data_IF_098362045707
#
_entry.id   IF_098362045707
#
_cell.length_a   1.000
_cell.length_b   1.000
_cell.length_c   1.000
_cell.angle_alpha   90.00
_cell.angle_beta   90.00
_cell.angle_gamma   90.00
#
_symmetry.space_group_name_H-M   'P 1'
#
loop_
_entity.id
_entity.type
_entity.pdbx_description
1 polymer ?
#
# COMPACT_ATOMS: atom_id res chain seq x y z
N UNK A 1 -17.54 -8.09 -15.63
CA UNK A 1 -16.49 -8.27 -16.64
C UNK A 1 -15.38 -8.94 -15.73
N UNK A 2 -15.02 -8.80 -14.70
CA UNK A 2 -13.96 -9.54 -13.78
C UNK A 2 -14.58 -11.02 -13.81
N UNK A 3 -15.45 -11.65 -13.73
CA UNK A 3 -15.62 -13.25 -13.72
C UNK A 3 -15.18 -13.77 -15.31
N UNK A 4 -15.16 -13.04 -16.60
CA UNK A 4 -14.89 -13.47 -17.39
C UNK A 4 -13.02 -13.63 -17.51
N UNK A 5 -12.47 -12.86 -16.97
CA UNK A 5 -10.93 -12.40 -16.91
C UNK A 5 -10.33 -13.71 -15.89
N UNK A 6 -11.44 -13.91 -14.82
CA UNK A 6 -11.19 -14.53 -14.23
C UNK A 6 -11.22 -16.28 -14.84
N UNK A 7 -12.11 -16.91 -15.52
CA UNK A 7 -12.37 -17.82 -16.57
C UNK A 7 -11.51 -18.30 -17.38
N UNK A 8 -10.75 -17.30 -18.15
CA UNK A 8 -9.54 -16.86 -19.13
C UNK A 8 -8.70 -17.49 -18.49
N UNK A 9 -8.14 -17.01 -16.83
CA UNK A 9 -7.33 -17.05 -16.20
C UNK A 9 -6.78 -18.70 -15.81
N UNK A 10 -7.94 -18.96 -15.43
CA UNK A 10 -8.11 -20.69 -15.42
C UNK A 10 -8.18 -21.28 -15.89
N UNK A 11 -8.57 -21.13 -17.38
CA UNK A 11 -7.99 -21.79 -18.97
C UNK A 11 -6.88 -21.89 -19.35
N UNK A 12 -6.30 -20.24 -18.94
CA UNK A 12 -4.59 -20.81 -19.06
C UNK A 12 -3.87 -21.45 -17.99
N UNK A 13 -4.25 -21.27 -17.15
CA UNK A 13 -3.65 -22.19 -15.65
C UNK A 13 -3.36 -23.56 -16.24
N UNK A 14 -4.41 -24.10 -16.43
CA UNK A 14 -5.26 -25.21 -17.27
C UNK A 14 -4.02 -25.75 -18.11
N UNK A 15 -3.81 -24.92 -19.26
CA UNK A 15 -3.11 -25.50 -20.06
C UNK A 15 -1.46 -25.39 -19.72
N UNK A 16 -1.67 -24.49 -18.85
CA UNK A 16 0.42 -24.22 -19.09
C UNK A 16 0.37 -25.57 -18.15
N UNK A 17 -0.10 -26.12 -17.14
CA UNK A 17 -0.33 -26.91 -16.18
C UNK A 17 0.06 -28.53 -16.66
N UNK A 18 -1.07 -28.78 -17.94
CA UNK A 18 -0.68 -29.79 -18.78
C UNK A 18 0.49 -29.71 -19.75
N UNK A 19 0.71 -28.14 -20.32
CA UNK A 19 2.06 -28.45 -20.64
C UNK A 19 3.28 -28.81 -19.96
N UNK A 20 2.73 -27.88 -18.67
CA UNK A 20 4.38 -28.66 -18.00
C UNK A 20 4.60 -30.08 -17.90
N UNK A 21 3.61 -30.81 -17.67
CA UNK A 21 3.09 -32.39 -17.14
C UNK A 21 3.64 -32.84 -18.47
N UNK A 22 3.67 -32.29 -19.79
CA UNK A 22 4.02 -32.93 -20.95
C UNK A 22 5.51 -32.67 -21.40
N UNK A 23 6.08 -32.05 -20.78
CA UNK A 23 7.52 -31.54 -20.34
C UNK A 23 7.39 -30.70 -21.47
N UNK A 24 6.53 -29.93 -22.25
CA UNK A 24 6.96 -28.90 -23.38
C UNK A 24 6.89 -27.49 -22.75
N UNK A 25 8.45 -27.33 -22.47
CA UNK A 25 8.50 -25.96 -21.49
C UNK A 25 8.75 -24.65 -22.13
N UNK A 26 8.54 -24.22 -23.41
CA UNK A 26 8.16 -23.53 -24.49
C UNK A 26 7.01 -23.38 -24.56
N UNK A 27 5.78 -23.94 -24.39
CA UNK A 27 4.52 -23.71 -24.28
C UNK A 27 3.91 -23.74 -22.73
N UNK A 28 4.79 -24.09 -21.82
CA UNK A 28 4.36 -23.48 -20.03
C UNK A 28 4.77 -22.30 -20.24
N UNK A 29 6.08 -22.52 -21.07
CA UNK A 29 6.40 -20.62 -20.56
C UNK A 29 5.44 -19.19 -21.21
N UNK A 30 4.89 -19.44 -22.27
CA UNK A 30 3.88 -18.60 -23.39
C UNK A 30 2.54 -18.77 -22.22
N UNK A 31 2.30 -19.85 -21.95
CA UNK A 31 1.27 -20.20 -21.03
C UNK A 31 1.37 -19.10 -19.26
N UNK A 32 2.27 -19.62 -19.22
CA UNK A 32 2.37 -18.84 -17.70
C UNK A 32 2.52 -17.10 -17.88
N UNK A 33 3.11 -16.76 -18.84
CA UNK A 33 3.13 -15.22 -19.40
C UNK A 33 1.56 -14.64 -19.49
N UNK A 34 1.00 -15.44 -20.56
CA UNK A 34 -0.02 -15.14 -20.77
C UNK A 34 -1.46 -14.62 -19.53
N UNK A 35 -0.88 -16.00 -18.35
CA UNK A 35 -1.66 -15.82 -17.26
C UNK A 35 -1.19 -14.75 -16.19
N UNK A 36 -0.02 -13.99 -16.36
CA UNK A 36 0.51 -13.33 -15.56
C UNK A 36 -0.36 -12.26 -15.99
N UNK A 37 -0.36 -11.71 -17.31
CA UNK A 37 -0.81 -11.00 -18.42
C UNK A 37 -2.72 -10.71 -17.80
N UNK A 38 -3.13 -11.67 -18.33
CA UNK A 38 -4.39 -11.29 -17.61
C UNK A 38 -4.58 -10.89 -16.03
N UNK A 39 -3.89 -11.79 -15.37
CA UNK A 39 -4.04 -11.30 -13.83
C UNK A 39 -3.77 -9.80 -13.60
N UNK A 40 -2.76 -9.33 -14.22
CA UNK A 40 -2.59 -8.13 -14.08
C UNK A 40 -3.86 -6.98 -14.54
N UNK A 41 -4.14 -7.59 -15.81
CA UNK A 41 -5.38 -6.75 -16.24
C UNK A 41 -6.67 -6.91 -15.52
N UNK A 42 -6.78 -8.16 -15.09
CA UNK A 42 -7.87 -8.41 -13.61
C UNK A 42 -7.94 -7.64 -12.77
N UNK A 43 -6.87 -7.38 -12.07
CA UNK A 43 -6.52 -6.51 -11.39
C UNK A 43 -6.58 -4.97 -10.80
N UNK A 44 -6.43 -4.36 -12.61
CA UNK A 44 -6.58 -3.08 -12.49
C UNK A 44 -7.94 -2.98 -12.48
N UNK A 45 -8.85 -3.65 -13.60
CA UNK A 45 -10.20 -3.78 -13.71
C UNK A 45 -10.98 -3.61 -12.62
N UNK A 46 -10.58 -4.78 -11.35
CA UNK A 46 -11.11 -4.75 -10.44
C UNK A 46 -10.78 -3.28 -9.08
N UNK A 47 -9.82 -3.13 -9.16
CA UNK A 47 -9.76 -1.78 -8.49
C UNK A 47 -10.28 -0.86 -9.10
N UNK A 48 -10.00 -0.66 -10.44
CA UNK A 48 -11.12 0.64 -11.35
C UNK A 48 -12.48 0.34 -10.62
N UNK A 49 -13.20 -0.45 -10.72
CA UNK A 49 -14.71 -1.04 -10.17
C UNK A 49 -14.75 -0.47 -8.77
N UNK A 50 -13.96 -0.62 -7.70
CA UNK A 50 -13.83 -0.31 -6.43
C UNK A 50 -14.42 1.03 -6.50
N UNK A 51 -13.30 1.61 -7.30
CA UNK A 51 -12.67 3.23 -7.09
C UNK A 51 -14.29 3.98 -7.92
N UNK A 52 -14.72 3.46 -8.70
CA UNK A 52 -16.20 4.05 -9.14
C UNK A 52 -17.10 3.66 -8.11
N UNK A 53 -17.19 2.54 -7.64
CA UNK A 53 -18.85 2.37 -6.15
C UNK A 53 -17.71 3.41 -5.08
N UNK A 54 -17.12 3.51 -4.39
CA UNK A 54 -16.34 4.85 -3.61
C UNK A 54 -17.38 5.54 -4.03
N UNK A 55 -16.96 6.34 -5.66
CA UNK A 55 -17.64 7.75 -5.73
C UNK A 55 -18.76 7.62 -6.17
N UNK A 56 -19.57 6.50 -6.65
CA UNK A 56 -21.36 6.37 -6.26
C UNK A 56 -21.61 6.43 -5.12
N UNK A 57 -21.06 5.79 -3.94
CA UNK A 57 -21.67 6.54 -2.79
C UNK A 57 -21.48 7.34 -2.18
N UNK A 58 -20.05 8.21 -2.82
CA UNK A 58 -19.64 9.76 -2.52
C UNK A 58 -20.47 10.46 -2.81
N UNK A 59 -21.25 10.31 -4.25
CA UNK A 59 -22.48 11.23 -5.08
C UNK A 59 -23.67 11.10 -4.35
N UNK A 60 -23.83 10.03 -4.03
CA UNK A 60 -25.22 9.39 -3.42
C UNK A 60 -25.33 10.58 -2.15
N UNK A 61 -24.25 10.22 -0.88
CA UNK A 61 -24.08 11.62 0.21
C UNK A 61 -23.88 12.41 -0.13
N UNK A 62 -23.37 13.10 -1.53
CA UNK A 62 -23.55 14.78 -1.42
C UNK A 62 -25.43 15.09 -2.07
N UNK A 63 -25.62 14.20 -2.77
CA UNK A 63 -27.47 14.49 -3.51
C UNK A 63 -28.14 14.43 -2.17
N UNK A 64 -27.92 13.43 -1.08
CA UNK A 64 -28.76 13.39 -0.10
C UNK A 64 -28.57 14.57 1.11
N UNK A 65 -27.62 15.13 1.08
CA UNK A 65 -26.96 15.90 2.01
C UNK A 65 -26.80 17.51 1.53
N UNK A 66 -26.93 17.78 0.24
CA UNK A 66 -26.96 18.99 -0.19
C UNK A 66 -26.57 20.25 -0.44
N UNK A 67 -25.70 20.44 0.47
CA UNK A 67 -25.01 21.76 1.08
C UNK A 67 -23.29 21.54 0.97
N UNK A 68 -22.77 20.44 0.17
CA UNK A 68 -21.45 20.32 0.27
C UNK A 68 -20.48 20.28 -1.14
N UNK A 69 -20.59 20.89 -2.47
CA UNK A 69 -20.42 21.46 -3.45
C UNK A 69 -18.91 21.19 -3.32
N UNK A 70 -18.39 21.33 -1.93
CA UNK A 70 -16.84 21.28 -2.43
C UNK A 70 -16.51 20.20 -2.36
N UNK A 71 -16.99 19.02 -1.78
CA UNK A 71 -16.47 17.59 -2.18
C UNK A 71 -16.73 16.90 -3.51
N UNK A 72 -17.33 17.68 -4.82
CA UNK A 72 -17.56 17.42 -5.86
C UNK A 72 -16.26 16.67 -6.20
N UNK A 73 -14.98 17.86 -6.63
CA UNK A 73 -13.65 17.71 -7.07
C UNK A 73 -12.89 16.58 -6.79
N UNK A 74 -13.02 16.19 -5.35
CA UNK A 74 -12.35 14.28 -5.17
C UNK A 74 -12.41 13.78 -6.04
N UNK A 75 -13.90 13.56 -6.26
CA UNK A 75 -14.46 12.21 -7.14
C UNK A 75 -14.23 12.25 -8.45
N UNK A 76 -14.31 14.08 -9.21
CA UNK A 76 -13.10 13.88 -10.18
C UNK A 76 -12.18 13.54 -10.45
N UNK A 77 -11.27 13.78 -9.40
CA UNK A 77 -9.75 13.48 -9.66
C UNK A 77 -9.73 11.67 -9.71
N UNK A 78 -10.23 11.29 -8.72
CA UNK A 78 -10.60 9.63 -8.80
C UNK A 78 -10.90 9.06 -10.41
N UNK A 79 -12.52 9.76 -10.59
CA UNK A 79 -12.55 9.37 -12.30
C UNK A 79 -11.39 9.39 -12.85
N UNK A 80 -11.16 10.42 -13.29
CA UNK A 80 -9.44 10.95 -14.34
C UNK A 80 -8.51 9.73 -13.99
N UNK A 81 -8.32 9.51 -12.75
CA UNK A 81 -7.63 8.51 -12.30
C UNK A 81 -7.84 7.33 -13.15
N UNK A 82 -8.98 6.62 -12.47
CA UNK A 82 -9.79 5.56 -13.03
C UNK A 82 -9.61 5.43 -14.66
N UNK A 83 -9.97 6.26 -15.09
CA UNK A 83 -9.82 6.22 -17.08
C UNK A 83 -8.60 6.42 -17.18
N UNK A 84 -7.77 6.96 -16.42
CA UNK A 84 -5.81 6.62 -17.15
C UNK A 84 -5.51 5.07 -16.91
N UNK A 85 -5.93 4.86 -16.19
CA UNK A 85 -5.72 3.33 -15.90
C UNK A 85 -6.64 2.26 -16.60
N UNK A 86 -8.00 2.80 -16.80
CA UNK A 86 -8.52 1.47 -17.86
C UNK A 86 -7.73 2.16 -19.35
N UNK A 87 -7.82 3.04 -20.01
CA UNK A 87 -7.77 3.65 -21.10
C UNK A 87 -6.56 2.57 -22.10
N UNK A 88 -5.71 2.23 -21.09
CA UNK A 88 -4.83 1.41 -22.26
C UNK A 88 -5.41 -0.05 -22.14
N UNK A 89 -6.19 -0.57 -21.11
CA UNK A 89 -6.97 -1.87 -21.31
C UNK A 89 -8.22 -2.16 -21.76
N UNK A 90 -9.46 -1.28 -21.87
CA UNK A 90 -10.55 -1.05 -22.31
C UNK A 90 -10.80 0.91 -22.88
N UNK A 91 -10.67 0.96 -24.05
CA UNK A 91 -10.60 2.12 -24.42
C UNK A 91 -12.15 2.96 -24.50
N UNK A 92 -13.26 2.11 -24.76
CA UNK A 92 -14.39 2.38 -24.73
C UNK A 92 -14.88 2.94 -23.12
N UNK A 93 -14.64 1.72 -22.54
CA UNK A 93 -15.08 2.22 -21.01
C UNK A 93 -14.48 3.86 -20.62
N UNK A 94 -13.44 4.14 -21.32
CA UNK A 94 -12.59 5.21 -20.53
C UNK A 94 -12.97 6.39 -21.67
N UNK A 95 -13.75 6.59 -22.76
CA UNK A 95 -14.85 7.30 -23.33
C UNK A 95 -15.75 7.56 -22.10
N UNK A 96 -16.69 6.59 -21.76
CA UNK A 96 -17.68 6.66 -21.01
C UNK A 96 -17.56 7.29 -19.61
N UNK A 97 -16.10 7.23 -19.42
CA UNK A 97 -15.65 8.17 -17.74
C UNK A 97 -15.35 9.15 -18.36
N UNK A 98 -15.04 9.43 -19.77
CA UNK A 98 -14.67 11.12 -19.93
C UNK A 98 -15.72 11.88 -20.24
N UNK A 99 -16.70 10.79 -20.52
CA UNK A 99 -18.17 11.61 -20.53
C UNK A 99 -19.23 12.01 -19.22
N UNK A 100 -18.49 11.23 -18.52
CA UNK A 100 -19.23 11.66 -17.02
C UNK A 100 -17.91 12.56 -16.42
N UNK A 101 -16.61 12.98 -16.45
CA UNK A 101 -16.08 13.53 -16.27
C UNK A 101 -16.43 15.23 -16.61
N UNK A 102 -17.17 15.16 -17.82
CA UNK A 102 -17.41 16.22 -18.27
C UNK A 102 -18.76 17.05 -17.86
N UNK A 103 -19.51 15.87 -17.46
CA UNK A 103 -20.74 16.14 -16.58
C UNK A 103 -20.69 16.28 -15.37
N UNK A 104 -19.77 16.03 -14.64
CA UNK A 104 -19.13 16.33 -13.46
C UNK A 104 -18.67 17.94 -13.24
N UNK A 105 -17.71 18.06 -14.43
CA UNK A 105 -17.41 19.48 -14.98
C UNK A 105 -18.60 20.82 -15.02
N UNK A 106 -19.79 20.27 -15.74
CA UNK A 106 -20.72 21.08 -16.13
C UNK A 106 -21.69 21.38 -14.96
N UNK A 107 -21.81 19.90 -14.36
CA UNK A 107 -22.66 20.48 -12.95
C UNK A 107 -21.69 21.14 -11.85
N UNK A 108 -20.54 20.77 -11.64
CA UNK A 108 -19.78 22.12 -11.06
C UNK A 108 -20.21 23.54 -11.45
N UNK A 109 -20.12 24.04 -12.97
CA UNK A 109 -19.71 25.27 -13.32
C UNK A 109 -21.39 25.68 -13.31
N UNK A 110 -22.47 24.61 -13.10
CA UNK A 110 -23.57 24.68 -13.09
C UNK A 110 -24.05 25.28 -11.95
N UNK A 111 -23.65 24.77 -10.55
CA UNK A 111 -23.55 24.89 -9.22
C UNK A 111 -23.06 26.44 -9.31
N UNK A 112 -22.42 26.90 -9.91
CA UNK A 112 -22.00 28.13 -9.99
C UNK A 112 -20.03 28.37 -9.28
N UNK A 113 -19.17 29.26 -10.05
CA UNK A 113 -18.02 29.69 -9.67
C UNK A 113 -17.96 29.83 -8.34
N UNK A 114 -18.06 28.79 -7.22
CA UNK A 114 -17.18 29.78 -6.41
C UNK A 114 -15.82 29.92 -7.02
N UNK A 115 -15.87 31.26 -7.20
CA UNK A 115 -14.62 32.16 -8.09
C UNK A 115 -13.56 31.79 -6.61
N UNK A 116 -12.59 31.52 -6.72
CA UNK A 116 -11.39 30.93 -6.17
C UNK A 116 -10.74 32.17 -5.64
N UNK A 117 -11.75 33.54 -5.86
CA UNK A 117 -11.41 34.36 -4.31
C UNK A 117 -10.17 34.11 -3.75
N UNK A 118 -9.10 33.95 -3.38
CA UNK A 118 -8.17 33.40 -2.02
C UNK A 118 -8.60 34.70 -1.53
N UNK A 119 -9.86 35.05 -1.02
CA UNK A 119 -10.15 35.58 -0.37
C UNK A 119 -9.86 34.90 0.66
N UNK A 120 -8.25 35.41 1.96
CA UNK A 120 -8.43 34.94 3.45
C UNK A 120 -9.67 34.49 4.26
N UNK A 121 -9.55 33.09 4.60
CA UNK A 121 -9.69 33.30 5.58
C UNK A 121 -9.79 34.33 7.04
N UNK A 122 -10.76 34.63 6.97
CA UNK A 122 -10.24 35.81 7.56
C UNK A 122 -9.21 36.09 9.12
N UNK A 123 -7.91 36.97 8.75
CA UNK A 123 -7.32 36.94 9.59
C UNK A 123 -7.22 36.59 10.73
N UNK A 124 -6.75 34.70 11.15
CA UNK A 124 -7.07 33.83 12.07
C UNK A 124 -6.61 34.88 13.41
N UNK A 125 -7.43 35.06 14.51
CA UNK A 125 -7.06 35.69 15.53
C UNK A 125 -6.15 34.97 16.23
N UNK A 126 -4.76 35.58 17.01
CA UNK A 126 -4.06 34.67 17.96
C UNK A 126 -4.87 33.45 18.84
N UNK A 127 -6.10 34.21 18.99
CA UNK A 127 -6.27 33.10 20.39
C UNK A 127 -7.40 31.89 19.10
N UNK A 128 -7.71 32.01 18.13
CA UNK A 128 -8.30 30.59 17.45
C UNK A 128 -7.04 29.90 16.84
N UNK A 129 -5.56 30.71 16.56
CA UNK A 129 -3.98 29.43 16.03
C UNK A 129 -3.67 28.79 17.53
N UNK A 130 -4.04 29.55 18.84
CA UNK A 130 -3.61 28.85 20.18
C UNK A 130 -4.59 27.20 20.39
N UNK A 131 -6.05 27.89 19.85
CA UNK A 131 -7.18 26.73 19.54
C UNK A 131 -7.03 25.64 19.50
N UNK A 132 -6.69 26.05 17.64
CA UNK A 132 -6.03 24.43 16.74
C UNK A 132 -5.19 24.02 17.07
N UNK A 133 -4.11 24.85 18.03
CA UNK A 133 -2.78 24.04 18.42
C UNK A 133 -2.95 23.40 19.61
N UNK A 134 -4.20 23.52 20.37
CA UNK A 134 -4.90 22.83 21.63
C UNK A 134 -5.37 21.48 21.35
N UNK A 135 -5.96 21.92 20.31
CA UNK A 135 -6.69 20.66 19.49
C UNK A 135 -6.48 19.55 18.62
N UNK A 136 -5.00 20.20 18.38
CA UNK A 136 -4.02 19.08 16.99
C UNK A 136 -3.17 18.28 18.40
N UNK A 137 -2.90 19.11 19.43
CA UNK A 137 -2.24 18.37 20.69
C UNK A 137 -3.02 17.17 21.23
N UNK A 138 -4.28 17.41 21.93
CA UNK A 138 -5.73 16.32 21.93
C UNK A 138 -5.64 15.89 21.26
N UNK A 139 -5.98 15.94 19.96
CA UNK A 139 -6.18 14.77 19.11
C UNK A 139 -5.07 13.70 18.60
N UNK A 140 -3.55 13.99 19.12
CA UNK A 140 -2.52 13.52 18.73
C UNK A 140 -2.33 12.30 19.27
N UNK A 141 -2.82 13.18 21.30
CA UNK A 141 -2.61 12.19 22.29
C UNK A 141 -3.49 11.02 22.01
N UNK A 142 -5.10 11.92 21.73
CA UNK A 142 -6.42 10.67 21.47
C UNK A 142 -5.87 9.62 20.55
N UNK A 143 -5.27 10.01 19.31
CA UNK A 143 -4.69 9.43 18.23
C UNK A 143 -3.72 8.32 18.72
N UNK A 144 -3.08 8.33 19.83
CA UNK A 144 -1.79 7.67 20.41
C UNK A 144 -2.43 6.49 21.46
N UNK A 145 -3.63 7.05 22.28
CA UNK A 145 -4.44 6.17 22.84
C UNK A 145 -5.42 5.14 22.02
N UNK A 146 -6.17 5.86 20.87
CA UNK A 146 -6.64 4.99 20.16
C UNK A 146 -6.26 3.76 19.22
N UNK A 147 -5.03 4.49 18.37
CA UNK A 147 -4.44 3.53 17.67
C UNK A 147 -2.53 3.58 18.40
N UNK A 148 -2.30 2.49 19.28
CA UNK A 148 -0.71 2.42 20.00
C UNK A 148 -0.35 1.70 18.61
N UNK A 149 0.61 2.71 17.91
CA UNK A 149 1.28 2.36 16.77
C UNK A 149 1.83 0.83 16.50
N UNK A 150 1.31 -0.40 15.64
CA UNK A 150 1.88 -1.11 15.76
C UNK A 150 3.31 -1.77 15.28
N UNK A 151 4.20 -2.07 15.98
CA UNK A 151 5.72 -2.07 15.99
C UNK A 151 5.39 -2.89 14.32
N UNK A 152 5.62 -3.14 13.46
CA UNK A 152 5.59 -3.90 12.46
C UNK A 152 7.17 -3.25 11.34
N UNK A 153 7.69 -3.96 11.99
CA UNK A 153 8.82 -5.07 10.81
C UNK A 153 9.26 -4.20 9.78
N UNK A 154 10.62 -3.53 9.74
CA UNK A 154 11.86 -3.92 8.99
C UNK A 154 11.71 -3.76 7.62
N UNK A 155 11.80 -2.00 7.36
CA UNK A 155 12.35 -1.58 6.02
C UNK A 155 13.76 -1.76 6.34
N UNK A 156 14.23 -2.55 5.54
CA UNK A 156 15.80 -2.79 5.57
C UNK A 156 16.20 -1.38 5.08
N UNK A 157 16.40 -0.29 5.52
CA UNK A 157 17.14 0.66 5.35
C UNK A 157 18.92 0.37 5.53
N UNK A 158 19.47 0.09 3.68
CA UNK A 158 20.60 0.61 3.72
C UNK A 158 21.05 1.96 3.74
N UNK A 159 21.91 2.21 4.74
CA UNK A 159 22.07 3.61 5.01
C UNK A 159 23.63 3.08 5.52
N UNK A 160 24.80 3.63 4.57
CA UNK A 160 26.10 3.63 5.04
C UNK A 160 26.42 3.87 6.22
N UNK A 161 28.01 3.47 6.63
CA UNK A 161 28.26 4.04 7.83
C UNK A 161 27.30 4.63 9.41
N UNK A 162 27.22 3.55 10.17
CA UNK A 162 26.63 3.56 11.72
C UNK A 162 26.41 2.32 11.97
N UNK A 163 26.58 2.17 13.30
CA UNK A 163 26.61 0.59 13.77
C UNK A 163 24.90 -0.11 13.74
N UNK A 164 24.81 -0.82 13.60
CA UNK A 164 23.15 -1.64 13.59
C UNK A 164 23.08 -1.72 15.21
N UNK A 165 22.38 -1.21 15.58
CA UNK A 165 21.65 -1.36 17.43
C UNK A 165 20.70 -2.19 16.46
N UNK A 166 20.69 -3.45 16.59
CA UNK A 166 19.35 -4.36 16.46
C UNK A 166 20.09 -5.87 16.37
N UNK A 167 21.07 -5.97 16.02
CA UNK A 167 21.74 -7.22 15.68
C UNK A 167 21.84 -8.32 16.44
N UNK A 168 22.18 -7.24 17.36
CA UNK A 168 22.58 -8.30 19.19
C UNK A 168 21.01 -8.70 19.77
N UNK A 169 20.05 -7.98 19.61
CA UNK A 169 18.66 -8.53 20.00
C UNK A 169 18.25 -9.77 19.48
N UNK A 170 18.53 -9.80 18.04
CA UNK A 170 17.95 -10.91 17.05
C UNK A 170 18.65 -11.87 17.32
N UNK A 171 20.34 -12.09 17.63
CA UNK A 171 21.25 -13.34 18.34
C UNK A 171 20.54 -13.67 19.62
N UNK A 172 20.20 -12.66 20.00
CA UNK A 172 19.76 -13.32 21.68
C UNK A 172 18.19 -13.66 21.55
N UNK A 173 17.50 -13.25 21.23
CA UNK A 173 16.27 -13.84 20.44
C UNK A 173 16.16 -15.45 20.15
N UNK A 174 17.08 -15.52 18.72
CA UNK A 174 17.65 -16.56 18.16
C UNK A 174 18.23 -17.59 19.19
N UNK A 175 18.95 -17.72 20.30
CA UNK A 175 19.78 -18.31 20.96
C UNK A 175 18.41 -18.97 22.04
N UNK A 176 17.66 -18.12 22.55
CA UNK A 176 16.65 -18.37 23.68
C UNK A 176 15.86 -18.77 22.76
N UNK A 177 15.11 -18.94 21.47
CA UNK A 177 14.59 -19.59 20.81
C UNK A 177 14.73 -21.23 20.22
N UNK A 178 16.34 -21.30 20.17
CA UNK A 178 16.61 -22.50 19.55
C UNK A 178 17.58 -23.59 20.95
N UNK A 179 16.71 -23.05 22.08
CA UNK A 179 17.67 -23.47 24.09
C UNK A 179 18.53 -23.77 23.62
N UNK A 180 19.78 -22.78 23.27
CA UNK A 180 20.90 -22.85 23.60
C UNK A 180 21.79 -23.84 22.56
N UNK A 181 21.27 -23.91 21.26
CA UNK A 181 22.12 -24.71 20.79
C UNK A 181 22.40 -23.70 19.24
N UNK A 182 23.16 -22.96 19.14
CA UNK A 182 23.71 -21.99 18.48
C UNK A 182 24.40 -22.55 17.25
N UNK A 183 24.46 -22.47 16.32
CA UNK A 183 25.25 -22.61 15.18
C UNK A 183 25.05 -21.29 14.30
N UNK A 184 26.72 -21.41 14.14
CA UNK A 184 27.25 -20.05 13.47
C UNK A 184 26.92 -19.46 12.11
N UNK A 185 27.33 -20.86 11.73
CA UNK A 185 27.00 -21.08 10.06
C UNK A 185 25.24 -20.61 9.88
N UNK A 186 24.53 -21.07 10.44
CA UNK A 186 22.91 -21.11 10.20
C UNK A 186 22.03 -20.24 10.98
N UNK A 187 23.06 -19.61 11.88
CA UNK A 187 22.43 -18.52 12.48
C UNK A 187 23.12 -16.93 11.34
N UNK A 188 24.14 -17.08 11.03
CA UNK A 188 24.81 -16.18 9.80
C UNK A 188 23.48 -16.31 8.81
N UNK A 189 23.25 -17.86 8.34
CA UNK A 189 22.55 -17.60 7.25
C UNK A 189 21.21 -16.97 7.17
N UNK A 190 20.31 -17.65 8.18
CA UNK A 190 18.81 -17.16 8.78
C UNK A 190 18.76 -15.48 9.43
N UNK A 191 19.97 -15.03 9.63
CA UNK A 191 19.93 -13.50 10.10
C UNK A 191 20.11 -12.48 8.60
N UNK A 192 20.65 -13.10 7.84
CA UNK A 192 21.49 -12.12 6.81
C UNK A 192 22.74 -11.85 6.77
N UNK A 193 23.64 -12.15 8.07
CA UNK A 193 24.75 -11.43 8.90
C UNK A 193 25.82 -11.99 8.51
N UNK A 194 27.10 -11.89 7.78
CA UNK A 194 28.30 -12.68 7.71
C UNK A 194 28.64 -12.88 9.24
N UNK A 195 29.27 -14.39 9.14
CA UNK A 195 29.74 -15.44 10.39
C UNK A 195 30.72 -14.42 11.16
N UNK A 196 31.08 -13.85 10.84
CA UNK A 196 32.81 -12.81 11.53
C UNK A 196 31.91 -12.16 12.22
N UNK A 197 30.35 -11.63 11.71
CA UNK A 197 30.05 -9.99 12.50
C UNK A 197 29.11 -10.56 13.66
N UNK A 198 28.62 -11.83 13.65
CA UNK A 198 27.83 -12.98 14.76
C UNK A 198 28.78 -13.22 15.59
N UNK A 199 30.07 -13.67 15.19
CA UNK A 199 30.98 -13.69 16.29
C UNK A 199 31.75 -12.97 17.23
N UNK A 200 31.82 -11.52 16.79
CA UNK A 200 32.09 -10.73 17.15
C UNK A 200 30.64 -9.80 18.27
N UNK A 201 29.63 -10.31 18.11
CA UNK A 201 28.20 -9.77 18.84
C UNK A 201 28.26 -10.58 19.84
N UNK A 202 28.74 -12.57 19.83
CA UNK A 202 28.52 -13.30 20.29
C UNK A 202 30.02 -12.60 21.96
N UNK A 203 30.96 -12.66 21.10
CA UNK A 203 31.78 -12.65 21.74
C UNK A 203 31.48 -10.90 23.41
N UNK A 204 31.06 -10.04 22.69
CA UNK A 204 30.61 -8.81 23.41
C UNK A 204 29.51 -9.26 24.46
N UNK A 205 28.17 -10.17 23.80
CA UNK A 205 27.45 -10.97 24.93
C UNK A 205 28.06 -11.19 25.92
N UNK A 206 28.97 -12.29 25.44
CA UNK A 206 29.75 -13.02 26.40
C UNK A 206 30.22 -11.75 27.84
N UNK A 207 31.15 -11.27 27.16
CA UNK A 207 31.79 -10.07 27.81
C UNK A 207 30.30 -9.37 28.82
N UNK A 208 29.20 -9.14 28.62
CA UNK A 208 28.36 -8.27 29.24
C UNK A 208 27.57 -9.39 29.81
N UNK A 209 28.17 -10.64 30.45
CA UNK A 209 27.68 -11.55 31.05
C UNK A 209 25.74 -12.20 30.39
N UNK A 210 25.52 -12.00 29.45
CA UNK A 210 24.20 -12.22 29.14
C UNK A 210 24.12 -13.62 28.83
N UNK A 211 24.98 -13.73 28.29
CA UNK A 211 25.28 -15.69 27.62
C UNK A 211 26.06 -16.24 28.25
N UNK A 212 26.45 -17.46 28.46
CA UNK A 212 27.18 -18.56 29.39
C UNK A 212 27.74 -19.90 28.23
N UNK A 213 28.83 -19.30 27.85
CA UNK A 213 29.17 -20.25 26.53
C UNK A 213 29.78 -21.61 27.26
N UNK A 214 29.29 -22.65 27.35
CA UNK A 214 29.55 -23.79 28.10
C UNK A 214 30.40 -24.74 26.60
#
# INVERSE_FOLDING_TARGET
MAGKLQQRDKEMFHKCVAAQLSKDLARAKVYANECAEIRKIAKIVLTSQLALERVIIRLQTIEEFGEVLVQVAPVMDVVKETRGRIAGIIPEVALELEDVNTMLQDMSLEAGEVETHGDAVGSISDEAVKVLQESSVIAEEMMKEKFPEPKMSNSIVISEGGEPAGIEELVIQYIREKRGKLSLSKCAAELGVPVQRVKSILAKLADEGKIEMI
#
